data_IF_703590254595
#
_entry.id   IF_703590254595
#
_cell.length_a   1.000
_cell.length_b   1.000
_cell.length_c   1.000
_cell.angle_alpha   90.00
_cell.angle_beta   90.00
_cell.angle_gamma   90.00
#
_symmetry.space_group_name_H-M   'P 1'
#
loop_
_entity.id
_entity.type
_entity.pdbx_description
1 polymer ?
#
# COMPACT_ATOMS: atom_id res chain seq x y z
N UNK A 1 22.08 -20.49 19.32
CA UNK A 1 21.59 -19.92 18.14
C UNK A 1 22.69 -19.66 17.47
N UNK A 2 22.20 -19.85 16.12
CA UNK A 2 22.62 -20.16 15.08
C UNK A 2 22.60 -19.02 14.39
N UNK A 3 23.10 -18.27 13.25
CA UNK A 3 23.08 -17.46 12.48
C UNK A 3 21.57 -16.94 11.53
N UNK A 4 20.91 -18.37 11.34
CA UNK A 4 19.57 -18.34 10.81
C UNK A 4 18.62 -17.96 11.95
N UNK A 5 18.51 -18.24 13.10
CA UNK A 5 17.77 -17.94 14.06
C UNK A 5 18.00 -16.91 14.26
N UNK A 6 19.37 -16.15 14.85
CA UNK A 6 19.53 -14.72 14.57
C UNK A 6 18.34 -13.77 13.89
N UNK A 7 18.79 -14.01 12.55
CA UNK A 7 18.33 -13.42 11.57
C UNK A 7 16.53 -13.88 11.38
N UNK A 8 15.89 -14.73 11.65
CA UNK A 8 14.83 -15.05 12.66
C UNK A 8 13.94 -13.93 13.45
N UNK A 9 14.87 -14.19 14.45
CA UNK A 9 14.53 -13.49 15.47
C UNK A 9 14.42 -12.31 15.28
N UNK A 10 15.58 -11.30 13.97
CA UNK A 10 15.61 -10.19 13.91
C UNK A 10 14.30 -9.48 12.87
N UNK A 11 13.87 -10.51 12.39
CA UNK A 11 12.32 -10.28 11.23
C UNK A 11 10.85 -10.41 12.13
N UNK A 12 10.83 -11.35 12.69
CA UNK A 12 9.82 -11.20 13.94
C UNK A 12 10.02 -10.31 14.59
N UNK A 13 10.72 -10.04 15.50
CA UNK A 13 10.60 -8.79 16.15
C UNK A 13 10.18 -7.36 15.22
N UNK A 14 10.77 -7.17 13.80
CA UNK A 14 10.20 -6.46 12.82
C UNK A 14 8.65 -6.63 12.32
N UNK A 15 8.03 -7.64 12.54
CA UNK A 15 6.81 -7.60 12.40
C UNK A 15 5.92 -7.48 13.48
N UNK A 16 6.88 -7.15 14.71
CA UNK A 16 6.10 -6.55 15.72
C UNK A 16 5.51 -7.49 16.66
N UNK A 17 6.15 -9.04 16.33
CA UNK A 17 5.79 -9.97 17.15
C UNK A 17 6.47 -10.15 18.50
N UNK A 18 5.83 -10.58 20.10
CA UNK A 18 6.15 -10.29 21.33
C UNK A 18 7.36 -11.59 20.78
N UNK A 19 8.55 -11.19 21.96
CA UNK A 19 9.65 -12.65 22.18
C UNK A 19 9.25 -14.17 22.65
N UNK A 20 7.41 -14.50 23.14
CA UNK A 20 6.80 -15.79 23.56
C UNK A 20 6.30 -16.28 21.72
N UNK A 21 6.13 -15.64 21.02
CA UNK A 21 5.76 -15.79 19.42
C UNK A 21 7.31 -16.67 18.78
N UNK A 22 7.90 -15.37 18.86
CA UNK A 22 9.46 -15.56 18.27
C UNK A 22 9.91 -16.82 18.78
N UNK A 23 9.75 -16.88 19.90
CA UNK A 23 10.59 -18.83 20.79
C UNK A 23 10.21 -19.39 20.38
N UNK A 24 8.34 -19.67 19.83
CA UNK A 24 7.68 -20.61 19.36
C UNK A 24 8.01 -21.21 17.62
N UNK A 25 8.89 -19.93 17.32
CA UNK A 25 8.75 -19.79 15.57
C UNK A 25 10.29 -20.08 15.42
N UNK A 26 11.10 -19.77 16.05
CA UNK A 26 12.51 -20.10 16.44
C UNK A 26 12.68 -21.74 16.93
N UNK A 27 12.23 -22.08 17.50
CA UNK A 27 12.34 -23.11 18.30
C UNK A 27 13.72 -22.65 19.44
N UNK A 28 13.30 -21.55 19.98
CA UNK A 28 14.23 -21.10 20.75
C UNK A 28 13.50 -20.26 21.91
N UNK A 29 14.34 -20.95 23.48
CA UNK A 29 13.61 -20.23 24.38
C UNK A 29 13.14 -18.68 24.83
N UNK A 30 12.18 -18.39 24.87
CA UNK A 30 12.07 -17.13 25.46
C UNK A 30 12.79 -16.00 26.15
N UNK A 31 13.90 -16.39 26.54
CA UNK A 31 14.68 -15.50 27.38
C UNK A 31 16.06 -16.01 26.62
N UNK A 32 16.47 -16.75 25.47
CA UNK A 32 17.40 -16.61 24.61
C UNK A 32 17.27 -15.15 23.23
N UNK A 33 15.84 -15.35 22.95
CA UNK A 33 15.55 -14.08 22.30
C UNK A 33 15.52 -13.32 22.69
N UNK A 34 14.98 -12.93 24.48
CA UNK A 34 15.01 -11.49 24.34
C UNK A 34 16.09 -10.92 25.12
N UNK A 35 17.31 -11.77 25.69
CA UNK A 35 18.81 -11.56 25.45
C UNK A 35 19.37 -11.07 24.16
N UNK A 36 19.30 -12.19 23.21
CA UNK A 36 19.59 -11.60 21.57
C UNK A 36 19.23 -9.90 21.52
N UNK A 37 17.69 -9.94 21.52
CA UNK A 37 16.83 -8.59 21.28
C UNK A 37 17.71 -7.84 22.12
N UNK A 38 17.55 -7.39 23.32
CA UNK A 38 18.43 -6.84 24.66
C UNK A 38 20.00 -6.14 23.76
N UNK A 39 20.52 -7.07 23.89
CA UNK A 39 22.25 -6.98 22.88
C UNK A 39 22.19 -6.82 21.84
N UNK A 40 21.34 -6.76 20.84
CA UNK A 40 21.29 -5.88 19.53
C UNK A 40 20.05 -4.76 19.36
N UNK A 41 20.02 -4.22 20.36
CA UNK A 41 19.05 -2.95 20.68
C UNK A 41 17.17 -3.18 19.49
N UNK A 42 16.81 -4.77 19.78
CA UNK A 42 15.72 -4.60 19.33
C UNK A 42 15.15 -5.25 20.60
N UNK A 43 15.19 -4.18 21.62
CA UNK A 43 14.48 -4.18 23.01
C UNK A 43 13.64 -3.17 22.67
N UNK A 44 12.19 -2.95 23.37
CA UNK A 44 10.99 -1.89 23.26
C UNK A 44 10.37 -1.93 21.96
N UNK A 45 9.07 -0.83 22.17
CA UNK A 45 7.96 -1.24 21.11
C UNK A 45 8.76 0.52 20.34
N UNK A 46 9.85 0.99 19.92
CA UNK A 46 10.41 2.32 19.83
C UNK A 46 9.86 2.28 18.64
N UNK A 47 8.66 3.49 17.60
CA UNK A 47 8.50 3.05 16.47
C UNK A 47 9.63 3.64 15.80
N UNK A 48 10.52 4.68 16.15
CA UNK A 48 10.94 5.51 15.15
C UNK A 48 12.74 4.77 14.75
N UNK A 49 13.23 4.12 15.79
CA UNK A 49 14.15 3.53 15.29
C UNK A 49 13.52 2.27 14.32
N UNK A 50 12.75 1.76 14.69
CA UNK A 50 11.98 0.77 14.48
C UNK A 50 12.03 0.61 12.78
N UNK A 51 11.31 1.99 12.06
CA UNK A 51 11.03 2.12 10.73
C UNK A 51 12.30 2.58 9.67
N UNK A 52 13.60 3.11 10.70
CA UNK A 52 14.67 3.33 9.90
C UNK A 52 15.44 1.45 9.32
N UNK A 53 15.34 0.87 10.52
CA UNK A 53 15.94 -0.70 10.67
C UNK A 53 15.36 -1.19 9.73
N UNK A 54 13.58 -0.90 9.65
CA UNK A 54 12.50 -1.62 8.68
C UNK A 54 13.10 -1.82 7.22
N UNK A 55 13.57 -0.42 6.96
CA UNK A 55 13.66 0.14 5.22
C UNK A 55 15.08 -0.82 5.08
N UNK A 56 16.20 -0.84 5.91
CA UNK A 56 17.67 -1.67 5.37
C UNK A 56 17.40 -3.09 5.37
N UNK A 57 16.92 -3.75 7.09
CA UNK A 57 16.54 -4.92 6.32
C UNK A 57 15.26 -5.43 5.33
N UNK A 58 14.32 -4.65 5.15
CA UNK A 58 13.66 -5.38 4.10
C UNK A 58 14.20 -5.30 2.83
N UNK A 59 15.05 -3.99 2.71
CA UNK A 59 15.87 -3.86 1.35
C UNK A 59 17.19 -5.06 1.22
N UNK A 60 17.66 -5.27 2.42
CA UNK A 60 18.67 -6.72 2.27
C UNK A 60 17.88 -7.89 2.64
N UNK A 61 16.96 -8.34 2.93
CA UNK A 61 16.34 -9.25 3.28
C UNK A 61 15.35 -9.76 2.18
N UNK A 62 14.66 -9.02 1.66
CA UNK A 62 13.40 -8.85 0.35
C UNK A 62 13.37 -10.66 -0.49
N UNK A 63 14.16 -11.08 -0.77
CA UNK A 63 14.75 -12.06 -1.20
C UNK A 63 15.38 -13.19 -1.21
N UNK A 64 15.76 -12.98 0.51
CA UNK A 64 16.01 -14.39 0.92
C UNK A 64 15.27 -14.59 2.08
N UNK A 65 14.32 -14.22 2.40
CA UNK A 65 13.03 -14.03 3.38
C UNK A 65 11.80 -13.67 3.21
N UNK A 66 10.74 -14.87 3.05
CA UNK A 66 9.47 -14.25 2.62
C UNK A 66 9.18 -13.31 4.12
N UNK A 67 8.86 -12.04 3.00
CA UNK A 67 8.27 -10.60 3.91
C UNK A 67 7.17 -10.84 4.64
N UNK A 68 5.90 -11.49 4.35
CA UNK A 68 4.99 -11.88 5.33
C UNK A 68 5.18 -13.49 6.50
N UNK A 69 6.29 -14.27 6.48
CA UNK A 69 5.78 -15.09 7.18
C UNK A 69 7.67 -15.26 7.72
N UNK A 70 8.49 -14.50 7.29
CA UNK A 70 9.58 -15.12 7.63
C UNK A 70 10.57 -16.38 7.01
N UNK A 71 9.84 -17.13 6.39
CA UNK A 71 10.35 -18.15 5.32
C UNK A 71 11.24 -17.93 5.22
N UNK A 72 12.36 -18.84 4.75
CA UNK A 72 13.28 -18.78 3.66
C UNK A 72 13.12 -18.57 2.24
N UNK A 73 13.33 -17.91 1.35
CA UNK A 73 13.20 -18.00 -0.32
C UNK A 73 13.77 -19.11 -0.91
N UNK A 74 13.66 -20.07 -1.10
CA UNK A 74 13.69 -20.79 -2.64
C UNK A 74 13.79 -19.49 -3.46
N UNK A 75 14.91 -19.19 -4.11
CA UNK A 75 14.87 -18.05 -5.46
C UNK A 75 14.57 -19.13 -6.77
N UNK A 76 14.22 -18.53 -7.70
CA UNK A 76 13.64 -18.88 -8.87
C UNK A 76 15.24 -18.52 -9.40
N UNK A 77 15.19 -19.81 -10.21
CA UNK A 77 16.48 -19.68 -11.39
C UNK A 77 16.67 -18.62 -12.72
N UNK A 78 15.49 -18.31 -12.96
CA UNK A 78 15.29 -17.39 -14.44
C UNK A 78 14.00 -16.39 -13.74
N UNK A 79 14.13 -14.77 -14.29
CA UNK A 79 13.41 -14.29 -13.81
C UNK A 79 13.01 -13.42 -12.72
N UNK A 80 11.73 -12.62 -12.17
CA UNK A 80 11.75 -11.92 -10.87
C UNK A 80 12.25 -12.63 -10.06
N UNK A 81 12.96 -12.38 -9.33
CA UNK A 81 12.97 -12.35 -7.53
C UNK A 81 12.28 -12.97 -7.12
N UNK A 82 11.85 -13.78 -5.39
CA UNK A 82 10.46 -13.90 -5.08
C UNK A 82 10.86 -13.26 -3.84
N UNK A 83 9.83 -12.49 -3.18
CA UNK A 83 9.36 -11.91 -1.73
C UNK A 83 8.84 -12.43 -1.18
N UNK A 84 8.08 -13.80 -1.53
CA UNK A 84 6.96 -14.41 -0.36
C UNK A 84 7.29 -15.53 -1.22
N UNK A 85 7.26 -16.70 0.10
CA UNK A 85 6.94 -18.25 -0.17
C UNK A 85 5.96 -18.40 -0.51
N UNK A 86 4.92 -17.98 -0.95
CA UNK A 86 3.74 -18.45 -1.47
C UNK A 86 2.52 -17.23 -1.42
N UNK A 87 1.90 -17.62 -2.37
CA UNK A 87 0.46 -16.90 -2.88
C UNK A 87 0.02 -15.95 -1.82
N UNK A 88 -0.93 -17.25 -0.56
CA UNK A 88 -1.00 -16.76 0.66
C UNK A 88 -0.33 -15.54 1.75
N UNK A 89 1.01 -16.06 1.49
CA UNK A 89 1.83 -14.96 2.29
C UNK A 89 1.75 -13.53 1.22
N UNK A 90 2.00 -13.80 0.01
CA UNK A 90 1.96 -12.24 -1.05
C UNK A 90 0.01 -11.47 -0.97
N UNK A 91 -0.78 -12.10 -0.28
CA UNK A 91 -2.02 -11.62 -0.43
C UNK A 91 -2.00 -11.07 1.15
N UNK A 92 -1.61 -11.71 2.11
CA UNK A 92 -1.73 -11.35 3.24
C UNK A 92 -1.07 -10.11 3.70
N UNK A 93 0.37 -10.13 3.27
CA UNK A 93 1.39 -8.82 2.97
C UNK A 93 0.34 -7.24 2.03
N UNK A 94 0.28 -8.01 1.22
CA UNK A 94 -0.61 -6.88 0.49
C UNK A 94 -2.16 -6.29 1.48
N UNK A 95 -2.86 -6.95 1.90
CA UNK A 95 -3.56 -6.29 2.72
C UNK A 95 -3.46 -5.93 4.23
N UNK A 96 -2.52 -5.97 4.84
CA UNK A 96 -1.77 -5.52 5.74
C UNK A 96 -1.07 -4.60 5.51
N UNK A 97 -0.27 -4.26 4.68
CA UNK A 97 0.84 -3.44 4.18
C UNK A 97 0.16 -1.96 3.02
N UNK A 98 -1.02 -2.71 2.43
CA UNK A 98 -1.47 -1.93 1.10
C UNK A 98 -2.11 -0.11 2.02
N UNK A 99 -1.28 0.73 1.93
CA UNK A 99 -1.22 2.09 2.29
C UNK A 99 -2.72 2.33 1.36
N UNK A 100 -3.65 3.26 1.66
CA UNK A 100 -4.68 3.75 1.36
C UNK A 100 -4.28 5.11 1.12
N UNK A 101 -4.47 5.62 0.16
CA UNK A 101 -4.36 7.25 -0.77
C UNK A 101 -6.04 7.68 -0.87
N UNK A 102 -5.90 9.02 -0.27
CA UNK A 102 -6.95 9.77 -0.81
C UNK A 102 -7.05 11.05 -1.81
N UNK A 103 -7.51 10.92 -2.41
CA UNK A 103 -7.61 11.51 -3.56
C UNK A 103 -8.95 12.51 -4.20
N UNK A 104 -9.03 13.52 -4.77
CA UNK A 104 -10.30 13.88 -5.60
C UNK A 104 -10.07 13.74 -6.90
N UNK A 105 -10.84 13.55 -7.54
CA UNK A 105 -11.32 12.95 -9.10
C UNK A 105 -10.66 14.05 -9.88
N UNK A 106 -10.00 14.33 -10.48
CA UNK A 106 -9.52 15.32 -11.31
C UNK A 106 -10.91 15.62 -12.72
N UNK A 107 -11.74 15.22 -12.64
CA UNK A 107 -13.00 14.97 -13.63
C UNK A 107 -14.06 15.52 -12.87
N UNK A 108 -14.53 14.33 -12.04
CA UNK A 108 -16.13 14.68 -11.20
C UNK A 108 -15.81 15.57 -10.24
N UNK A 109 -14.79 15.58 -9.49
CA UNK A 109 -14.32 16.23 -8.81
C UNK A 109 -14.83 15.43 -7.00
N UNK A 110 -15.24 14.24 -7.36
CA UNK A 110 -15.99 13.43 -6.36
C UNK A 110 -14.45 12.82 -5.51
N UNK A 111 -14.20 13.16 -4.21
CA UNK A 111 -13.21 11.82 -3.47
C UNK A 111 -13.37 10.71 -3.40
N UNK A 112 -12.27 10.00 -3.41
CA UNK A 112 -12.15 8.30 -3.68
C UNK A 112 -10.78 8.14 -3.28
N UNK A 113 -10.81 6.77 -2.78
CA UNK A 113 -9.52 6.24 -2.21
C UNK A 113 -9.22 5.12 -3.09
N UNK A 114 -7.70 5.08 -3.00
CA UNK A 114 -6.72 4.24 -4.17
C UNK A 114 -5.80 3.70 -3.27
N UNK A 115 -5.76 1.81 -3.21
CA UNK A 115 -4.93 1.18 -2.16
C UNK A 115 -3.84 0.72 -2.88
N UNK A 116 -2.82 0.72 -2.40
CA UNK A 116 -1.17 0.86 -2.75
C UNK A 116 -1.18 1.60 -3.75
N UNK A 117 -1.65 2.61 -4.73
CA UNK A 117 -1.32 3.37 -5.69
C UNK A 117 -1.68 4.81 -5.43
N UNK A 118 -0.56 5.72 -4.98
CA UNK A 118 -0.29 7.09 -4.51
C UNK A 118 -0.34 8.16 -6.32
N UNK A 119 -0.49 7.75 -7.26
CA UNK A 119 -0.33 8.21 -8.41
C UNK A 119 -1.83 8.47 -9.14
N UNK A 120 -2.74 8.18 -8.60
CA UNK A 120 -4.34 8.32 -9.03
C UNK A 120 -5.26 9.58 -9.67
N UNK A 121 -5.79 10.09 -10.79
CA UNK A 121 -6.41 10.85 -10.83
C UNK A 121 -7.39 11.00 -11.03
N UNK A 122 -8.25 10.11 -11.52
CA UNK A 122 -9.77 9.57 -11.72
C UNK A 122 -10.21 8.67 -10.88
N UNK A 123 -11.22 8.46 -10.59
CA UNK A 123 -12.22 7.91 -9.01
C UNK A 123 -12.63 6.12 -9.94
N UNK A 124 -12.46 6.33 -11.37
CA UNK A 124 -13.31 4.88 -12.54
C UNK A 124 -12.74 5.22 -13.95
N UNK A 125 -12.77 4.49 -14.29
CA UNK A 125 -12.38 4.35 -15.95
C UNK A 125 -13.13 5.47 -16.91
N UNK A 126 -14.46 5.34 -16.44
CA UNK A 126 -15.56 6.13 -17.01
C UNK A 126 -15.18 7.73 -17.30
N UNK A 127 -14.54 8.22 -15.92
CA UNK A 127 -13.93 9.86 -15.74
C UNK A 127 -12.69 9.99 -16.65
N UNK A 128 -11.95 8.91 -16.62
CA UNK A 128 -10.32 8.88 -17.68
C UNK A 128 -11.00 9.00 -18.78
N UNK A 129 -11.99 8.14 -19.12
CA UNK A 129 -12.15 8.19 -20.78
C UNK A 129 -13.29 9.91 -20.93
N UNK A 130 -14.06 10.19 -20.32
CA UNK A 130 -14.86 11.20 -20.14
C UNK A 130 -14.13 12.80 -20.34
N UNK A 131 -13.03 12.58 -19.30
CA UNK A 131 -12.15 13.51 -19.06
C UNK A 131 -11.17 14.21 -20.58
N UNK A 132 -10.65 12.68 -20.68
CA UNK A 132 -9.82 12.66 -22.16
C UNK A 132 -10.00 12.83 -23.43
N UNK A 133 -11.57 12.81 -23.22
CA UNK A 133 -12.19 12.25 -24.85
C UNK A 133 -13.37 12.83 -24.76
N UNK A 134 -13.66 13.92 -24.03
CA UNK A 134 -14.88 14.53 -23.86
C UNK A 134 -15.72 14.91 -25.66
N UNK A 135 -16.70 14.32 -25.62
CA UNK A 135 -17.28 14.40 -27.24
C UNK A 135 -18.94 15.29 -27.12
N UNK A 136 -19.35 15.79 -27.69
CA UNK A 136 -20.74 16.45 -28.24
C UNK A 136 -21.79 15.59 -27.61
N UNK A 137 -21.79 14.16 -27.77
CA UNK A 137 -22.50 13.57 -27.45
C UNK A 137 -22.70 13.69 -25.44
N UNK A 138 -21.52 13.59 -24.75
CA UNK A 138 -21.62 14.12 -22.99
C UNK A 138 -21.96 15.54 -23.47
N UNK A 139 -21.51 16.69 -23.89
CA UNK A 139 -22.46 17.57 -23.65
C UNK A 139 -23.85 17.75 -23.82
N UNK A 140 -24.28 16.91 -25.03
CA UNK A 140 -25.72 16.94 -25.07
C UNK A 140 -26.64 16.23 -24.19
N UNK A 141 -25.95 15.17 -23.15
CA UNK A 141 -26.44 14.44 -22.14
C UNK A 141 -26.30 15.44 -21.12
N UNK A 142 -25.66 16.26 -20.79
CA UNK A 142 -25.60 17.44 -19.48
C UNK A 142 -26.20 17.96 -20.03
N UNK A 143 -26.90 18.88 -21.42
CA UNK A 143 -27.54 19.68 -21.34
C UNK A 143 -29.41 19.42 -21.32
N UNK A 144 -29.60 18.30 -21.87
CA UNK A 144 -30.52 17.45 -21.61
C UNK A 144 -31.11 17.29 -19.80
N UNK A 145 -29.73 16.61 -19.16
CA UNK A 145 -30.38 16.88 -17.73
C UNK A 145 -30.63 18.20 -16.95
N UNK A 146 -30.09 19.36 -17.45
CA UNK A 146 -30.08 20.08 -17.10
C UNK A 146 -31.14 21.14 -17.36
N UNK A 147 -31.82 20.81 -18.68
CA UNK A 147 -33.57 21.24 -19.02
C UNK A 147 -34.62 20.15 -18.39
N UNK A 148 -34.37 19.26 -18.24
CA UNK A 148 -35.23 18.29 -17.32
C UNK A 148 -34.89 18.75 -15.61
N UNK A 149 -34.53 19.60 -15.48
CA UNK A 149 -34.21 19.88 -13.98
C UNK A 149 -33.38 18.73 -12.83
N UNK A 150 -32.75 18.02 -14.27
CA UNK A 150 -32.25 16.90 -13.29
C UNK A 150 -30.76 16.79 -12.49
N UNK A 151 -29.90 16.05 -11.67
CA UNK A 151 -28.84 16.10 -11.33
C UNK A 151 -27.94 15.64 -12.53
N UNK A 152 -27.18 16.28 -12.61
CA UNK A 152 -25.84 15.67 -13.35
C UNK A 152 -24.57 14.78 -12.90
N UNK A 153 -24.76 13.83 -12.77
CA UNK A 153 -23.72 12.89 -12.04
C UNK A 153 -22.16 12.55 -12.32
N UNK A 154 -21.74 13.24 -13.91
CA UNK A 154 -20.69 13.28 -14.50
C UNK A 154 -20.40 14.86 -15.18
N UNK A 155 -20.42 15.42 -13.97
CA UNK A 155 -20.08 16.81 -14.36
C UNK A 155 -18.69 17.58 -14.18
N UNK A 156 -18.04 17.46 -15.40
CA UNK A 156 -16.39 17.71 -15.57
C UNK A 156 -16.11 18.72 -14.28
N UNK A 157 -14.83 19.30 -13.92
CA UNK A 157 -14.46 20.11 -12.97
C UNK A 157 -14.36 21.93 -13.93
N UNK A 158 -13.50 21.41 -14.79
CA UNK A 158 -13.40 22.11 -15.55
C UNK A 158 -14.48 23.27 -16.02
N UNK A 159 -15.50 22.29 -16.60
CA UNK A 159 -16.67 22.71 -17.28
C UNK A 159 -17.69 23.85 -16.12
N UNK A 160 -17.63 22.82 -14.74
CA UNK A 160 -18.28 23.58 -13.65
C UNK A 160 -17.68 25.16 -13.10
N UNK A 161 -16.07 25.01 -13.38
CA UNK A 161 -15.90 26.19 -13.07
C UNK A 161 -16.24 27.10 -14.34
N UNK A 162 -16.15 26.47 -15.49
CA UNK A 162 -16.72 27.52 -16.89
C UNK A 162 -17.70 28.60 -16.66
N UNK A 163 -18.88 27.62 -15.88
CA UNK A 163 -19.81 27.83 -15.85
C UNK A 163 -20.39 29.10 -14.65
N UNK A 164 -19.53 28.95 -13.49
CA UNK A 164 -19.72 29.30 -12.35
C UNK A 164 -18.55 30.57 -12.12
N UNK A 165 -17.32 30.88 -13.49
CA UNK A 165 -16.62 32.15 -13.58
C UNK A 165 -17.59 32.84 -13.77
N UNK A 166 -17.40 34.19 -13.29
CA UNK A 166 -17.72 35.59 -13.57
C UNK A 166 -17.49 36.31 -14.89
N UNK A 167 -18.45 36.68 -15.61
CA UNK A 167 -18.05 37.38 -17.10
C UNK A 167 -17.16 38.32 -16.44
N UNK A 168 -15.84 38.51 -16.93
CA UNK A 168 -15.37 39.64 -16.65
C UNK A 168 -15.38 40.50 -17.61
N UNK A 169 -15.79 41.73 -17.34
CA UNK A 169 -16.96 42.45 -18.36
C UNK A 169 -15.96 43.82 -18.89
#
# INVERSE_FOLDING_TARGET
MNDEQRQRIKILRFQGLGYKQIAKETGLSRDSVRGYCKRNGLDGYGNELFEEYKKTIEREFVNILCLNCGAELEQNKVGRKRKYCSKSCKNEWDNTHRKEYKFICEYCGREFKSLGTSKRKYCDNDCYTRDRFWRKEDAAEVAAKILEFKKVNNLPVWLKELLLSDSES
#
